data_IF_538501724052
#
_entry.id   IF_538501724052
#
_cell.length_a   1.000
_cell.length_b   1.000
_cell.length_c   1.000
_cell.angle_alpha   90.00
_cell.angle_beta   90.00
_cell.angle_gamma   90.00
#
_symmetry.space_group_name_H-M   'P 1'
#
loop_
_entity.id
_entity.type
_entity.pdbx_description
1 polymer ?
#
# COMPACT_ATOMS: atom_id res chain seq x y z
N UNK A 1 7.48 -2.21 -48.31
CA UNK A 1 6.54 -2.60 -47.28
C UNK A 1 6.78 -2.80 -45.77
N UNK A 2 6.07 -2.15 -45.24
CA UNK A 2 6.77 -1.71 -43.67
C UNK A 2 5.02 -2.65 -43.36
N UNK A 3 5.68 -3.50 -42.23
CA UNK A 3 4.61 -4.16 -41.70
C UNK A 3 5.55 -5.61 -40.74
N UNK A 4 6.45 -5.52 -40.73
CA UNK A 4 7.16 -7.04 -39.30
C UNK A 4 7.45 -6.07 -38.10
N UNK A 5 7.52 -4.59 -37.62
CA UNK A 5 7.80 -4.50 -36.80
C UNK A 5 6.42 -4.08 -35.49
N UNK A 6 5.22 -3.80 -36.49
CA UNK A 6 3.91 -3.90 -35.61
C UNK A 6 3.16 -4.82 -34.85
N UNK A 7 3.39 -6.54 -35.33
CA UNK A 7 3.09 -7.00 -34.88
C UNK A 7 3.96 -7.84 -33.55
N UNK A 8 5.47 -7.81 -33.93
CA UNK A 8 6.32 -8.67 -32.55
C UNK A 8 6.44 -7.39 -32.10
N UNK A 9 6.40 -5.80 -31.67
CA UNK A 9 6.19 -4.86 -30.73
C UNK A 9 5.07 -4.95 -30.02
N UNK A 10 3.84 -5.12 -30.22
CA UNK A 10 2.69 -5.03 -29.85
C UNK A 10 2.87 -5.87 -28.08
N UNK A 11 3.11 -6.89 -28.64
CA UNK A 11 2.95 -8.31 -27.52
C UNK A 11 4.13 -7.88 -26.59
N UNK A 12 5.30 -7.25 -27.35
CA UNK A 12 6.49 -7.13 -26.50
C UNK A 12 6.00 -5.81 -25.20
N UNK A 13 5.30 -4.93 -26.12
CA UNK A 13 4.67 -3.39 -25.38
C UNK A 13 3.74 -4.04 -24.26
N UNK A 14 2.71 -5.06 -24.43
CA UNK A 14 1.41 -4.92 -23.39
C UNK A 14 2.56 -6.51 -22.42
N UNK A 15 3.56 -7.10 -22.45
CA UNK A 15 4.74 -7.47 -21.66
C UNK A 15 5.07 -6.52 -20.46
N UNK A 16 5.58 -5.43 -21.43
CA UNK A 16 6.22 -4.55 -20.19
C UNK A 16 5.50 -3.92 -19.42
N UNK A 17 3.81 -3.21 -20.26
CA UNK A 17 2.99 -2.88 -19.57
C UNK A 17 2.54 -3.52 -18.08
N UNK A 18 2.07 -4.69 -18.38
CA UNK A 18 1.73 -5.48 -17.40
C UNK A 18 2.92 -5.54 -16.38
N UNK A 19 3.91 -6.02 -16.57
CA UNK A 19 5.32 -5.96 -15.50
C UNK A 19 5.21 -4.23 -14.77
N UNK A 20 5.22 -3.46 -16.05
CA UNK A 20 5.37 -1.90 -15.24
C UNK A 20 4.32 -1.74 -14.02
N UNK A 21 2.58 -2.22 -14.23
CA UNK A 21 1.24 -2.20 -13.35
C UNK A 21 1.91 -2.75 -12.11
N UNK A 22 2.18 -4.30 -12.28
CA UNK A 22 2.48 -5.00 -11.58
C UNK A 22 3.74 -4.43 -10.11
N UNK A 23 4.59 -4.04 -10.64
CA UNK A 23 5.73 -3.62 -9.85
C UNK A 23 4.94 -1.80 -9.49
N UNK A 24 4.37 -1.30 -9.74
CA UNK A 24 3.44 0.04 -9.58
C UNK A 24 2.71 -0.54 -8.21
N UNK A 25 1.77 -1.49 -8.55
CA UNK A 25 0.90 -2.15 -7.34
C UNK A 25 1.38 -2.65 -6.03
N UNK A 26 3.08 -3.49 -6.27
CA UNK A 26 3.53 -4.12 -5.49
C UNK A 26 4.10 -2.63 -4.60
N UNK A 27 4.72 -1.86 -5.42
CA UNK A 27 5.36 -1.03 -4.39
C UNK A 27 4.42 -0.07 -3.61
N UNK A 28 3.18 0.29 -4.73
CA UNK A 28 2.49 1.09 -3.69
C UNK A 28 1.71 0.68 -2.55
N UNK A 29 1.58 -0.82 -2.29
CA UNK A 29 1.20 -1.40 -1.30
C UNK A 29 2.53 -1.22 0.16
N UNK A 30 3.60 -1.25 -0.64
CA UNK A 30 4.92 -0.89 0.56
C UNK A 30 4.87 0.51 0.76
N UNK A 31 4.53 1.50 -0.18
CA UNK A 31 4.69 2.51 -0.33
C UNK A 31 3.12 3.56 0.95
N UNK A 32 2.56 2.52 1.51
CA UNK A 32 1.72 2.89 2.69
C UNK A 32 2.45 3.33 4.13
N UNK A 33 3.58 2.58 4.02
CA UNK A 33 4.25 2.58 5.46
C UNK A 33 5.47 3.83 4.71
N UNK A 34 5.73 4.70 4.49
CA UNK A 34 6.81 5.40 4.21
C UNK A 34 6.50 7.00 3.23
N UNK A 35 5.35 7.82 4.05
CA UNK A 35 5.07 8.92 3.84
C UNK A 35 4.14 9.63 4.63
N UNK A 36 4.66 10.23 5.72
CA UNK A 36 3.82 10.84 6.63
C UNK A 36 3.05 9.95 7.61
N UNK A 37 3.51 9.78 9.44
CA UNK A 37 2.94 9.15 10.32
C UNK A 37 1.83 10.00 10.61
N UNK A 38 1.13 10.59 9.73
CA UNK A 38 0.23 11.48 10.40
C UNK A 38 -0.67 10.80 11.31
N UNK A 39 -1.41 11.05 12.65
CA UNK A 39 -1.79 10.86 13.43
C UNK A 39 -3.18 9.59 13.42
N UNK A 40 -4.07 9.82 11.72
CA UNK A 40 -4.57 9.21 11.31
C UNK A 40 -4.32 7.35 11.30
N UNK A 41 -2.97 7.91 10.85
CA UNK A 41 -2.26 6.20 10.34
C UNK A 41 -2.34 5.57 11.75
N UNK A 42 -1.87 5.91 13.07
CA UNK A 42 -1.21 5.50 14.16
C UNK A 42 -2.68 4.86 14.38
N UNK A 43 -3.62 5.90 14.80
CA UNK A 43 -4.91 5.62 15.01
C UNK A 43 -5.67 4.51 14.23
N UNK A 44 -5.39 4.01 13.05
CA UNK A 44 -5.82 3.19 11.98
C UNK A 44 -5.32 1.41 13.03
N UNK A 45 -3.72 1.84 12.85
CA UNK A 45 -2.81 0.72 13.13
C UNK A 45 -3.41 0.20 14.88
N UNK A 46 -3.86 1.13 15.76
CA UNK A 46 -4.43 0.74 17.16
C UNK A 46 -5.87 0.15 17.20
N UNK A 47 -6.70 0.47 16.17
CA UNK A 47 -7.52 -0.27 16.31
C UNK A 47 -7.88 -1.57 15.48
N UNK A 48 -6.58 -1.61 14.38
CA UNK A 48 -7.17 -3.17 13.72
C UNK A 48 -5.75 -4.20 15.09
N UNK A 49 -4.95 -3.74 15.55
CA UNK A 49 -4.35 -4.37 16.96
C UNK A 49 -5.77 -4.90 17.77
N UNK A 50 -6.42 -3.73 18.31
CA UNK A 50 -7.83 -4.25 18.92
C UNK A 50 -8.64 -5.09 18.59
N UNK A 51 -8.94 -4.98 17.18
CA UNK A 51 -10.17 -5.44 16.57
C UNK A 51 -9.24 -7.32 16.41
N UNK A 52 -7.93 -7.42 15.97
CA UNK A 52 -7.28 -8.49 16.37
C UNK A 52 -7.19 -9.28 17.78
N UNK A 53 -7.83 -8.60 18.79
CA UNK A 53 -7.35 -8.64 20.09
C UNK A 53 -5.89 -9.18 20.60
N UNK A 54 -4.93 -8.54 19.83
CA UNK A 54 -3.55 -8.43 20.17
C UNK A 54 -3.35 -7.44 21.45
N UNK A 55 -3.86 -6.23 21.22
CA UNK A 55 -3.87 -5.23 22.77
C UNK A 55 -5.56 -5.12 23.49
N UNK A 56 -5.16 -4.91 24.80
CA UNK A 56 -6.67 -5.04 25.65
C UNK A 56 -7.63 -3.70 25.00
N UNK A 57 -8.48 -3.37 25.72
CA UNK A 57 -9.12 -1.93 25.63
C UNK A 57 -8.47 -1.33 26.60
N UNK A 58 -8.20 -1.31 27.52
CA UNK A 58 -6.81 -0.57 28.61
C UNK A 58 -6.03 -0.16 27.50
N UNK A 59 -5.18 -0.84 26.71
CA UNK A 59 -3.76 -0.36 26.12
C UNK A 59 -4.14 0.57 24.71
N UNK A 60 -5.68 0.05 24.45
CA UNK A 60 -6.25 0.97 23.49
C UNK A 60 -6.43 2.30 23.81
N UNK A 61 -7.48 2.78 24.69
CA UNK A 61 -7.41 4.02 25.07
C UNK A 61 -6.32 4.55 25.55
N UNK A 62 -4.72 4.64 26.42
CA UNK A 62 -4.26 5.13 26.47
C UNK A 62 -3.73 5.24 25.46
N UNK A 63 -3.06 4.76 24.15
CA UNK A 63 -2.52 5.00 23.42
C UNK A 63 -3.48 6.20 22.55
N UNK A 64 -4.35 6.29 22.43
CA UNK A 64 -5.78 6.30 21.45
C UNK A 64 -5.27 8.19 21.97
N UNK A 65 -5.29 8.37 23.35
CA UNK A 65 -5.11 9.56 24.70
C UNK A 65 -3.96 10.05 24.18
N UNK A 66 -2.87 9.74 24.15
CA UNK A 66 -1.65 9.92 23.70
C UNK A 66 -1.33 10.77 22.29
N UNK A 67 -2.03 10.46 21.31
CA UNK A 67 -2.27 10.11 19.82
C UNK A 67 -2.90 11.70 19.68
N UNK A 68 -4.13 11.68 20.38
CA UNK A 68 -4.76 12.80 20.48
C UNK A 68 -4.28 14.44 21.19
N UNK A 69 -3.41 14.12 22.07
CA UNK A 69 -2.43 15.42 22.67
C UNK A 69 -1.26 15.76 21.76
#
# INVERSE_FOLDING_TARGET
MMGFGMMGGGILGLLLLGIAIYFIFRYANERKYYGNRDKSDALEILKERYAKGEITEEEYERKKKMLND
#
